data_IF_175645441911
#
_entry.id   IF_175645441911
#
_cell.length_a   1.000
_cell.length_b   1.000
_cell.length_c   1.000
_cell.angle_alpha   90.00
_cell.angle_beta   90.00
_cell.angle_gamma   90.00
#
_symmetry.space_group_name_H-M   'P 1'
#
loop_
_entity.id
_entity.type
_entity.pdbx_description
1 polymer ?
#
# COMPACT_ATOMS: atom_id res chain seq x y z
N UNK A 1 15.52 0.71 3.27
CA UNK A 1 16.74 1.60 3.38
C UNK A 1 16.82 2.95 4.32
N UNK A 2 15.31 3.66 4.56
CA UNK A 2 14.76 4.48 4.75
C UNK A 2 13.93 4.52 6.43
N UNK A 3 13.77 2.88 6.69
CA UNK A 3 13.48 2.82 8.20
C UNK A 3 14.33 3.18 9.39
N UNK A 4 13.87 3.38 10.40
CA UNK A 4 14.28 4.01 11.16
C UNK A 4 15.32 5.63 11.88
N UNK A 5 14.01 6.27 10.74
CA UNK A 5 14.59 7.77 11.07
C UNK A 5 13.47 8.50 12.08
N UNK A 6 15.19 9.30 12.19
CA UNK A 6 15.20 9.89 13.64
C UNK A 6 14.31 11.14 13.32
N UNK A 7 14.15 11.74 14.98
CA UNK A 7 13.30 12.64 14.78
C UNK A 7 13.68 13.68 14.21
N UNK A 8 15.04 14.28 13.98
CA UNK A 8 15.55 15.26 12.95
C UNK A 8 15.84 15.26 11.83
N UNK A 9 16.18 14.15 11.19
CA UNK A 9 15.50 13.46 9.92
C UNK A 9 14.30 14.22 9.32
N UNK A 10 13.27 13.44 10.32
CA UNK A 10 11.96 13.89 9.90
C UNK A 10 11.64 15.80 9.42
N UNK A 11 11.96 16.19 10.74
CA UNK A 11 12.38 17.74 10.68
C UNK A 11 12.34 18.57 9.49
N UNK A 12 13.81 17.84 8.65
CA UNK A 12 14.12 18.66 7.48
C UNK A 12 13.26 18.45 5.95
N UNK A 13 12.29 17.23 6.35
CA UNK A 13 11.90 16.22 4.95
C UNK A 13 10.52 17.38 5.09
N UNK A 14 10.26 17.69 3.87
CA UNK A 14 9.09 18.16 3.25
C UNK A 14 8.11 17.47 2.09
N UNK A 15 8.67 16.69 1.65
CA UNK A 15 8.46 15.46 0.28
C UNK A 15 9.39 14.52 0.06
N UNK A 16 8.87 13.57 -0.82
CA UNK A 16 9.46 12.54 -1.20
C UNK A 16 10.71 12.45 -1.97
N UNK A 17 11.16 13.70 -2.58
CA UNK A 17 12.71 14.33 -2.69
C UNK A 17 13.72 14.48 -1.96
N UNK A 18 12.95 14.74 -0.69
CA UNK A 18 14.27 15.54 0.39
C UNK A 18 15.44 14.47 0.80
N UNK A 19 14.44 13.14 0.51
CA UNK A 19 15.53 11.88 1.13
C UNK A 19 16.42 11.79 -0.08
N UNK A 20 18.10 11.56 0.75
CA UNK A 20 19.19 11.21 0.21
C UNK A 20 19.30 9.81 -0.86
N UNK A 21 17.96 8.93 -0.72
CA UNK A 21 18.43 8.01 -1.44
C UNK A 21 17.06 7.61 -2.60
N UNK A 22 16.77 7.92 -3.19
CA UNK A 22 16.09 7.81 -4.04
C UNK A 22 15.94 6.35 -4.84
N UNK A 23 14.87 5.82 -5.48
CA UNK A 23 15.00 4.55 -5.69
C UNK A 23 13.97 3.64 -6.40
N UNK A 24 13.49 2.78 -7.67
CA UNK A 24 12.51 2.57 -7.92
C UNK A 24 13.02 1.08 -8.47
N UNK A 25 11.99 -0.17 -8.28
CA UNK A 25 11.85 -0.82 -8.87
C UNK A 25 11.35 -1.50 -9.63
N UNK A 26 11.22 -3.01 -10.60
CA UNK A 26 9.94 -3.72 -11.11
C UNK A 26 8.88 -3.58 -10.19
N UNK A 27 7.74 -3.39 -11.02
CA UNK A 27 5.97 -4.26 -10.39
C UNK A 27 5.84 -5.29 -10.41
N UNK A 28 5.67 -5.81 -9.28
CA UNK A 28 5.10 -7.52 -9.23
C UNK A 28 3.97 -7.35 -9.14
N UNK A 29 3.69 -9.23 -9.13
CA UNK A 29 2.17 -9.71 -8.67
C UNK A 29 2.13 -9.53 -7.20
N UNK A 30 3.13 -9.55 -6.57
CA UNK A 30 2.96 -9.40 -4.79
C UNK A 30 2.72 -8.41 -4.78
N UNK A 31 2.87 -7.33 -5.47
CA UNK A 31 2.24 -5.22 -5.08
C UNK A 31 0.78 -5.46 -5.18
N UNK A 32 0.37 -6.23 -6.31
CA UNK A 32 -1.13 -6.08 -6.53
C UNK A 32 -2.00 -7.14 -5.38
N UNK A 33 -1.35 -7.97 -5.12
CA UNK A 33 -1.52 -9.22 -3.64
C UNK A 33 -1.75 -8.29 -2.81
N UNK A 34 -0.41 -7.42 -1.87
CA UNK A 34 -0.53 -6.24 -1.49
C UNK A 34 -1.96 -5.68 -1.11
N UNK A 35 -1.83 -4.95 -2.15
CA UNK A 35 -3.12 -4.02 -2.26
C UNK A 35 -4.53 -4.29 -2.47
N UNK A 36 -5.11 -5.66 -2.55
CA UNK A 36 -5.90 -6.67 -2.53
C UNK A 36 -6.29 -6.91 -0.69
N UNK A 37 -5.05 -6.92 -0.35
CA UNK A 37 -5.02 -6.90 0.85
C UNK A 37 -5.48 -6.29 2.44
N UNK A 38 -4.84 -4.88 1.57
CA UNK A 38 -5.23 -3.54 2.23
C UNK A 38 -7.14 -3.41 2.01
N UNK A 39 -7.55 -3.44 1.04
CA UNK A 39 -8.94 -3.47 1.06
C UNK A 39 -9.48 -4.17 2.35
N UNK A 40 -8.65 -5.09 2.87
CA UNK A 40 -9.32 -5.65 4.22
C UNK A 40 -8.93 -4.89 5.95
N UNK A 41 -7.89 -3.82 5.49
CA UNK A 41 -7.14 -3.58 6.48
C UNK A 41 -8.14 -2.13 7.17
N UNK A 42 -8.28 -2.78 9.08
CA UNK A 42 -9.17 -2.01 9.48
C UNK A 42 -8.94 -0.83 9.86
N UNK A 43 -7.99 0.03 9.36
CA UNK A 43 -7.53 1.67 9.93
C UNK A 43 -8.00 1.98 8.25
N UNK A 44 -7.67 1.46 7.06
CA UNK A 44 -8.22 1.92 5.69
C UNK A 44 -9.81 2.23 5.42
N UNK A 45 -10.78 2.01 6.50
CA UNK A 45 -12.07 1.97 5.58
C UNK A 45 -12.11 1.57 4.51
N UNK A 46 -11.61 0.73 3.82
CA UNK A 46 -12.20 0.52 2.29
C UNK A 46 -13.53 0.46 1.89
N UNK A 47 -14.01 1.33 0.94
CA UNK A 47 -15.82 1.67 0.53
C UNK A 47 -15.73 0.69 -0.03
N UNK A 48 -14.78 -0.40 -0.86
CA UNK A 48 -15.50 -1.02 -1.13
C UNK A 48 -15.57 -2.88 -0.65
N UNK A 49 -14.72 -2.77 0.61
CA UNK A 49 -14.95 -3.90 1.62
C UNK A 49 -15.75 -4.71 1.85
N UNK A 50 -16.77 -4.54 1.95
CA UNK A 50 -18.14 -5.26 1.79
C UNK A 50 -18.40 -6.44 0.36
N UNK A 51 -18.57 -5.29 -0.66
CA UNK A 51 -18.64 -6.12 -1.99
C UNK A 51 -17.81 -6.96 -2.39
N UNK A 52 -16.28 -6.15 -2.20
CA UNK A 52 -15.02 -7.46 -2.71
C UNK A 52 -15.30 -8.46 -1.53
N UNK A 53 -15.72 -8.69 -0.49
CA UNK A 53 -15.99 -9.17 0.54
C UNK A 53 -16.98 -11.07 0.16
N UNK A 54 -17.53 -10.42 -0.77
CA UNK A 54 -18.64 -11.17 -1.15
C UNK A 54 -18.42 -12.43 -2.07
N UNK A 55 -17.45 -11.91 -3.06
CA UNK A 55 -16.64 -12.42 -4.40
C UNK A 55 -15.15 -13.09 -3.99
N UNK A 56 -14.51 -12.55 -2.92
CA UNK A 56 -13.10 -12.66 -3.07
C UNK A 56 -12.87 -13.60 -1.70
N UNK A 57 -12.12 -15.41 -1.61
CA UNK A 57 -12.85 -15.56 -0.83
C UNK A 57 -11.28 -15.61 0.36
N UNK A 58 -12.04 -15.39 1.34
CA UNK A 58 -11.01 -15.15 2.45
C UNK A 58 -10.06 -13.76 3.02
N UNK A 59 -11.36 -12.87 2.44
CA UNK A 59 -11.42 -11.62 2.48
C UNK A 59 -12.02 -11.00 4.14
N UNK A 60 -12.76 -11.75 4.37
CA UNK A 60 -13.84 -11.58 5.57
C UNK A 60 -12.79 -12.16 6.61
N UNK A 61 -12.05 -13.39 6.84
CA UNK A 61 -11.47 -14.00 7.58
C UNK A 61 -10.10 -13.23 7.32
N UNK A 62 -9.79 -12.98 6.42
CA UNK A 62 -8.66 -11.58 7.18
C UNK A 62 -8.73 -10.08 7.45
N UNK A 63 -9.41 -9.72 7.51
CA UNK A 63 -9.85 -8.83 7.97
C UNK A 63 -10.13 -8.73 9.68
N UNK A 64 -10.76 -10.31 9.24
CA UNK A 64 -10.86 -10.51 11.24
C UNK A 64 -9.91 -10.35 11.92
N UNK A 65 -8.78 -11.47 11.34
CA UNK A 65 -7.57 -11.26 11.74
C UNK A 65 -6.49 -10.39 11.87
N UNK A 66 -6.81 -9.41 11.07
CA UNK A 66 -5.89 -8.19 11.24
C UNK A 66 -6.89 -7.10 12.51
N UNK A 67 -8.09 -6.92 12.29
CA UNK A 67 -9.00 -6.64 13.41
C UNK A 67 -8.43 -7.46 15.25
N UNK A 68 -8.43 -8.82 15.16
CA UNK A 68 -7.47 -9.41 16.32
C UNK A 68 -6.49 -8.90 16.49
N UNK A 69 -5.34 -8.62 15.54
CA UNK A 69 -4.11 -8.43 16.13
C UNK A 69 -3.58 -6.84 16.18
N UNK A 70 -4.83 -6.18 15.75
CA UNK A 70 -4.58 -4.88 15.97
C UNK A 70 -5.12 -4.37 17.58
N UNK A 71 -6.18 -5.18 17.80
CA UNK A 71 -6.82 -5.42 19.33
C UNK A 71 -5.64 -5.73 20.75
N UNK A 72 -4.84 -7.25 20.01
CA UNK A 72 -4.03 -7.42 20.85
C UNK A 72 -2.41 -7.04 21.27
N UNK A 73 -2.73 -5.83 20.48
CA UNK A 73 -1.41 -5.15 20.48
C UNK A 73 -0.24 -5.77 19.42
N UNK A 74 -0.51 -7.01 18.70
CA UNK A 74 0.33 -7.52 17.79
C UNK A 74 0.43 -6.66 16.51
N UNK A 75 -0.16 -5.60 16.70
CA UNK A 75 0.32 -5.20 15.38
C UNK A 75 1.75 -5.57 14.89
N UNK A 76 2.34 -5.32 15.98
CA UNK A 76 3.37 -5.96 15.67
C UNK A 76 3.86 -7.38 16.30
N UNK A 77 3.08 -8.75 15.87
CA UNK A 77 3.24 -9.68 15.79
C UNK A 77 4.21 -10.43 15.30
N UNK A 78 5.50 -10.72 16.26
CA UNK A 78 7.21 -10.59 15.81
C UNK A 78 7.47 -9.26 14.87
N UNK A 79 7.26 -8.09 15.13
CA UNK A 79 7.63 -7.41 14.30
C UNK A 79 9.39 -7.63 14.09
N UNK A 80 9.97 -7.36 12.93
CA UNK A 80 11.41 -7.40 12.39
C UNK A 80 11.75 -5.96 13.88
N UNK A 81 12.93 -5.61 14.41
CA UNK A 81 13.34 -5.04 14.95
C UNK A 81 13.32 -3.74 14.87
N UNK A 82 13.13 -3.29 13.12
CA UNK A 82 12.65 -2.27 12.83
C UNK A 82 11.77 -1.90 12.11
N UNK A 83 10.41 -2.74 12.23
CA UNK A 83 9.58 -2.44 11.70
C UNK A 83 8.65 -1.29 12.61
N UNK A 84 7.86 -0.26 11.65
CA UNK A 84 7.01 1.16 12.42
C UNK A 84 6.16 0.31 13.72
N UNK A 85 5.85 1.04 15.04
CA UNK A 85 5.28 0.63 15.80
C UNK A 85 3.59 0.61 15.18
N UNK A 86 2.49 -0.55 15.38
CA UNK A 86 1.62 -0.43 14.87
C UNK A 86 1.33 -0.88 13.49
N UNK A 87 2.36 -0.90 12.67
CA UNK A 87 2.59 -1.23 11.42
C UNK A 87 2.00 -2.46 11.23
N UNK A 88 0.91 -2.89 10.60
CA UNK A 88 0.29 -4.49 9.65
C UNK A 88 0.84 -5.19 8.83
N UNK A 89 2.17 -6.07 9.15
CA UNK A 89 2.54 -6.69 7.95
C UNK A 89 1.48 -8.17 7.20
N UNK A 90 0.79 -7.31 6.25
CA UNK A 90 0.06 -7.74 5.36
C UNK A 90 0.01 -9.11 5.01
N UNK A 91 2.03 -9.22 4.95
CA UNK A 91 2.43 -10.40 3.79
C UNK A 91 2.10 -11.73 5.07
N UNK A 92 2.10 -11.10 6.16
CA UNK A 92 1.71 -12.16 7.28
C UNK A 92 0.55 -12.87 7.56
N UNK A 93 -0.46 -12.87 7.08
CA UNK A 93 -1.92 -12.72 6.45
C UNK A 93 -2.17 -13.44 5.26
N UNK A 94 -2.97 -14.56 5.59
CA UNK A 94 -3.02 -15.24 3.77
C UNK A 94 -4.46 -14.91 3.68
N UNK A 95 -4.34 -14.74 1.72
CA UNK A 95 -5.33 -14.87 1.08
C UNK A 95 -5.45 -15.80 0.36
N UNK A 96 -6.84 -16.74 0.40
CA UNK A 96 -6.52 -17.78 -0.38
C UNK A 96 -7.56 -17.59 -2.10
N UNK A 97 -8.62 -16.35 -1.37
CA UNK A 97 -8.72 -16.03 -3.53
C UNK A 97 -7.83 -15.51 -3.81
N UNK A 98 -6.53 -15.31 -3.37
CA UNK A 98 -5.59 -14.58 -4.32
C UNK A 98 -4.20 -15.16 -4.43
N UNK A 99 -3.70 -15.43 -5.68
CA UNK A 99 -2.45 -16.14 -5.53
C UNK A 99 -1.58 -15.33 -6.42
N UNK A 100 -0.13 -15.06 -5.99
CA UNK A 100 1.13 -14.97 -7.21
C UNK A 100 1.74 -16.50 -7.34
N UNK A 101 1.08 -16.69 -8.31
CA UNK A 101 1.64 -17.85 -9.59
C UNK A 101 3.19 -17.76 -9.52
N UNK A 102 3.40 -16.27 -10.17
CA UNK A 102 4.95 -16.21 -10.29
C UNK A 102 4.71 -14.58 -10.10
N UNK A 103 6.30 -14.02 -10.54
CA UNK A 103 7.01 -12.76 -10.40
C UNK A 103 5.45 -11.58 -10.62
N UNK A 104 5.32 -11.89 -11.91
CA UNK A 104 4.54 -11.31 -12.58
C UNK A 104 2.96 -11.69 -13.15
N UNK A 105 2.41 -12.44 -12.36
CA UNK A 105 1.30 -13.57 -12.96
C UNK A 105 0.42 -13.47 -11.61
N UNK A 106 -0.91 -12.73 -11.26
CA UNK A 106 -1.35 -13.18 -10.12
C UNK A 106 -2.89 -13.82 -10.59
N UNK A 107 -2.92 -14.81 -9.69
CA UNK A 107 -4.44 -15.57 -10.02
C UNK A 107 -5.07 -15.01 -8.91
N UNK A 108 -6.77 -14.69 -9.74
CA UNK A 108 -7.98 -13.99 -8.28
C UNK A 108 -8.75 -15.42 -8.62
N UNK A 109 -9.27 -15.96 -7.49
CA UNK A 109 -10.19 -16.35 -7.91
C UNK A 109 -11.48 -16.08 -7.22
N UNK A 110 -13.24 -16.43 -7.88
CA UNK A 110 -14.16 -15.52 -7.63
C UNK A 110 -14.69 -16.67 -6.57
N UNK A 111 -15.44 -16.16 -6.18
CA UNK A 111 -17.25 -16.84 -5.43
C UNK A 111 -17.83 -16.55 -6.22
N UNK A 112 -18.59 -17.65 -7.10
CA UNK A 112 -20.12 -17.21 -7.93
C UNK A 112 -19.39 -16.11 -9.07
N UNK A 113 -20.57 -16.34 -9.71
CA UNK A 113 -20.45 -15.46 -11.48
C UNK A 113 -20.34 -13.90 -11.13
N UNK A 114 -19.10 -12.99 -11.73
CA UNK A 114 -19.28 -11.61 -11.14
C UNK A 114 -18.82 -11.00 -11.95
N UNK A 115 -19.33 -11.21 -13.71
CA UNK A 115 -18.64 -10.51 -14.93
C UNK A 115 -18.09 -9.24 -15.02
N UNK A 116 -18.77 -8.19 -13.92
CA UNK A 116 -17.98 -6.80 -13.73
C UNK A 116 -16.93 -6.74 -13.23
N UNK A 117 -16.02 -7.65 -12.12
CA UNK A 117 -14.76 -7.70 -11.73
C UNK A 117 -13.94 -7.17 -12.40
N UNK A 118 -14.13 -7.13 -13.40
CA UNK A 118 -12.61 -6.83 -14.15
C UNK A 118 -12.78 -5.06 -14.04
N UNK A 119 -13.79 -4.72 -14.34
CA UNK A 119 -14.06 -3.40 -14.34
C UNK A 119 -13.07 -2.44 -13.35
N UNK A 120 -13.51 -3.38 -11.83
CA UNK A 120 -12.88 -2.82 -10.55
C UNK A 120 -11.53 -3.21 -10.57
N UNK A 121 -10.38 -3.95 -11.10
CA UNK A 121 -9.13 -4.02 -11.45
C UNK A 121 -8.73 -2.90 -12.15
N UNK A 122 -9.49 -1.94 -12.93
CA UNK A 122 -8.83 -0.75 -13.47
C UNK A 122 -9.59 0.87 -12.67
N UNK A 123 -9.69 0.37 -11.37
CA UNK A 123 -10.00 1.31 -10.65
C UNK A 123 -8.94 1.57 -9.99
N UNK A 124 -8.89 2.66 -8.68
CA UNK A 124 -7.76 3.17 -7.61
C UNK A 124 -7.30 2.20 -6.57
N UNK A 125 -8.62 1.57 -6.71
CA UNK A 125 -8.85 0.62 -5.59
C UNK A 125 -7.92 -0.62 -5.39
N UNK A 126 -8.01 -0.89 -6.49
CA UNK A 126 -7.07 -1.88 -7.07
C UNK A 126 -5.38 -1.83 -7.85
N UNK A 127 -5.33 -0.31 -7.56
CA UNK A 127 -3.66 0.24 -7.71
C UNK A 127 -2.90 -0.51 -6.81
N UNK A 128 -1.74 -0.94 -7.61
CA UNK A 128 -0.64 -1.93 -6.49
C UNK A 128 -0.16 -1.13 -5.73
N UNK A 129 0.46 -1.27 -4.53
CA UNK A 129 0.87 -0.80 -3.30
C UNK A 129 2.06 -1.69 -3.02
N UNK A 130 3.69 -1.06 -2.76
CA UNK A 130 4.66 -1.82 -2.40
C UNK A 130 4.66 -2.22 -1.21
N UNK A 131 4.90 -3.10 -0.44
CA UNK A 131 4.93 -3.27 0.77
C UNK A 131 5.61 -2.28 1.31
N UNK A 132 6.89 -2.34 0.85
CA UNK A 132 7.69 -1.09 1.75
C UNK A 132 7.68 0.45 1.68
N UNK A 133 6.55 0.89 0.89
CA UNK A 133 6.09 2.07 0.32
C UNK A 133 5.21 2.43 1.75
N UNK A 134 3.85 1.23 1.80
CA UNK A 134 3.10 1.32 3.08
C UNK A 134 4.09 0.96 4.53
N UNK A 135 5.31 0.44 4.60
CA UNK A 135 6.05 0.00 5.81
C UNK A 135 6.03 1.66 5.84
N UNK A 136 7.17 2.09 4.68
CA UNK A 136 7.95 3.70 4.72
C UNK A 136 7.02 4.51 5.41
N UNK A 137 5.47 4.67 4.99
CA UNK A 137 4.70 5.63 5.62
C UNK A 137 4.11 6.00 6.41
N UNK A 138 4.23 4.17 7.21
CA UNK A 138 3.73 3.96 8.58
C UNK A 138 4.96 4.44 9.73
N UNK A 139 5.89 5.00 9.32
CA UNK A 139 6.91 5.34 10.41
C UNK A 139 6.38 6.28 11.49
N UNK A 140 6.96 6.91 12.42
CA UNK A 140 6.22 7.70 13.83
C UNK A 140 6.93 9.24 12.79
N UNK A 141 6.08 10.27 13.03
CA UNK A 141 5.99 11.59 12.51
C UNK A 141 5.68 11.51 11.38
N UNK A 142 5.25 10.54 10.20
CA UNK A 142 5.24 10.45 8.71
C UNK A 142 3.60 11.36 8.67
N UNK A 143 2.88 10.73 9.48
CA UNK A 143 1.60 11.58 9.40
C UNK A 143 1.52 12.49 9.67
N UNK A 144 1.82 13.35 11.07
CA UNK A 144 1.63 14.30 10.94
C UNK A 144 2.44 15.33 10.48
N UNK A 145 3.35 14.97 9.59
CA UNK A 145 4.04 15.79 8.48
C UNK A 145 3.21 15.69 7.29
N UNK A 146 1.60 15.26 7.02
CA UNK A 146 1.41 14.58 5.40
C UNK A 146 1.95 13.94 4.41
N UNK A 147 3.00 13.39 5.19
CA UNK A 147 3.98 11.93 4.74
C UNK A 147 3.32 10.73 4.66
N UNK A 148 1.88 10.85 3.94
CA UNK A 148 1.09 9.65 3.60
C UNK A 148 0.64 9.16 1.97
N UNK A 149 0.49 8.15 1.68
CA UNK A 149 0.27 7.30 0.69
C UNK A 149 -0.52 8.22 -0.36
N UNK A 150 -1.40 8.50 0.43
CA UNK A 150 -2.46 9.57 -0.24
C UNK A 150 -2.06 10.90 -0.93
N UNK A 151 -1.50 11.63 -0.15
CA UNK A 151 -0.75 12.55 -0.33
C UNK A 151 0.42 12.98 -1.19
N UNK A 152 1.35 11.45 -0.87
CA UNK A 152 2.40 11.10 -1.96
C UNK A 152 2.19 9.84 -2.62
N UNK A 153 1.64 9.75 -3.55
CA UNK A 153 0.84 8.66 -3.85
C UNK A 153 2.72 8.52 -4.87
N UNK A 154 2.71 6.74 -4.89
CA UNK A 154 3.92 6.02 -5.38
C UNK A 154 3.46 5.01 -6.56
N UNK A 155 3.43 5.48 -8.21
CA UNK A 155 2.92 4.71 -8.66
C UNK A 155 3.96 4.34 -10.11
N UNK A 156 3.24 3.66 -11.32
CA UNK A 156 3.80 3.21 -12.45
C UNK A 156 3.44 4.38 -13.73
N UNK A 157 3.05 5.74 -13.36
CA UNK A 157 2.09 6.69 -14.29
C UNK A 157 3.06 7.74 -14.85
N UNK A 158 3.14 7.98 -16.09
CA UNK A 158 4.23 9.06 -17.28
C UNK A 158 4.41 10.17 -16.27
N UNK A 159 4.01 10.74 -14.86
CA UNK A 159 4.46 12.06 -13.74
C UNK A 159 4.76 11.35 -12.80
N UNK A 160 5.12 11.73 -11.81
CA UNK A 160 5.67 11.97 -10.30
C UNK A 160 5.26 13.14 -9.75
N UNK A 161 4.44 13.15 -8.59
CA UNK A 161 4.45 14.35 -7.91
C UNK A 161 5.52 14.59 -7.45
N UNK A 162 6.25 15.83 -7.47
CA UNK A 162 7.16 16.61 -6.79
C UNK A 162 6.77 17.35 -5.86
N UNK A 163 6.13 18.04 -5.93
CA UNK A 163 5.42 19.13 -4.62
C UNK A 163 3.79 18.86 -4.83
N UNK A 164 3.57 19.08 -3.48
CA UNK A 164 1.96 19.01 -3.25
C UNK A 164 1.77 19.88 -2.00
N UNK A 165 1.36 21.39 -2.59
CA UNK A 165 0.55 22.55 -2.01
C UNK A 165 -0.51 22.59 -2.45
N UNK A 166 -1.81 21.86 -1.65
CA UNK A 166 -3.15 21.97 -2.26
C UNK A 166 -3.78 23.79 -2.22
N UNK A 167 -3.38 24.49 -1.28
CA UNK A 167 -3.48 25.47 -1.26
C UNK A 167 -2.93 26.58 -2.15
N UNK A 168 -1.51 26.14 -3.00
CA UNK A 168 -0.98 26.70 -3.74
C UNK A 168 -0.77 25.99 -4.48
N UNK A 169 0.20 24.92 -5.15
CA UNK A 169 0.23 24.50 -6.32
C UNK A 169 0.66 22.95 -6.12
N UNK A 170 0.36 22.00 -7.41
CA UNK A 170 0.91 20.76 -7.34
C UNK A 170 1.67 20.73 -8.06
N UNK A 171 3.02 20.41 -8.31
CA UNK A 171 3.80 20.30 -9.01
C UNK A 171 4.01 18.48 -9.85
N UNK A 172 3.99 17.98 -10.86
CA UNK A 172 4.34 17.01 -11.72
C UNK A 172 5.38 16.68 -12.24
N UNK A 173 6.43 16.64 -12.56
CA UNK A 173 7.57 15.91 -12.98
C UNK A 173 7.46 14.28 -13.82
N UNK A 174 7.77 14.96 -14.99
CA UNK A 174 7.87 13.29 -15.88
C UNK A 174 8.77 12.41 -15.09
N UNK A 175 8.28 10.91 -15.23
CA UNK A 175 8.94 10.07 -14.76
C UNK A 175 9.82 9.22 -15.72
N UNK A 176 11.10 9.64 -15.27
CA UNK A 176 12.38 8.95 -16.42
C UNK A 176 11.81 7.65 -16.35
N UNK A 177 11.04 6.74 -15.52
CA UNK A 177 11.19 5.33 -15.62
C UNK A 177 9.88 4.64 -16.32
N UNK A 178 8.96 5.29 -16.84
CA UNK A 178 7.80 5.10 -17.25
C UNK A 178 8.21 4.55 -18.63
N UNK A 179 7.75 3.42 -19.47
CA UNK A 179 7.71 2.50 -20.14
C UNK A 179 6.08 2.46 -21.04
N UNK A 180 5.37 3.61 -20.63
CA UNK A 180 4.28 3.36 -22.08
C UNK A 180 4.71 4.43 -23.16
N UNK A 181 4.16 3.92 -24.22
CA UNK A 181 3.88 4.87 -25.54
C UNK A 181 3.48 6.74 -25.34
#
# INVERSE_FOLDING_TARGET
RYLGLGEADLRAVRGLGDFAATGTRELEARDYLYQIKRLAHPRLHSPIFELMAEYLPGLQELQAGLVAATKEGRASGAAAKDDPPGWLDLDRFALPGVEVVDRHTLRITLQGAYPQFLYWLSMPFFSPVPREVDRFFAQPGMAERNLTLDWWPVGTGPYMLVENNPNARMVLARNPNYRGD
#
